data_IF_368602990204
#
_entry.id   IF_368602990204
#
_cell.length_a   1.000
_cell.length_b   1.000
_cell.length_c   1.000
_cell.angle_alpha   90.00
_cell.angle_beta   90.00
_cell.angle_gamma   90.00
#
_symmetry.space_group_name_H-M   'P 1'
#
loop_
_entity.id
_entity.type
_entity.pdbx_description
1 polymer ?
#
# COMPACT_ATOMS: atom_id res chain seq x y z
N UNK A 1 -21.81 12.21 -4.71
CA UNK A 1 -23.06 12.56 -5.21
C UNK A 1 -22.60 14.30 -4.87
N UNK A 2 -22.51 15.44 -5.70
CA UNK A 2 -22.52 16.33 -4.93
C UNK A 2 -23.56 16.98 -5.22
N UNK A 3 -24.69 16.65 -5.05
CA UNK A 3 -26.17 17.07 -5.61
C UNK A 3 -27.33 16.64 -4.20
N UNK A 4 -27.17 18.08 -3.45
CA UNK A 4 -28.19 17.94 -2.19
C UNK A 4 -28.90 19.75 -2.22
N UNK A 5 -29.79 19.55 -0.84
CA UNK A 5 -30.26 20.98 -1.28
C UNK A 5 -29.36 22.08 -1.25
N UNK A 6 -27.80 22.20 -0.94
CA UNK A 6 -27.21 23.27 -0.70
C UNK A 6 -26.82 23.38 -1.92
N UNK A 7 -26.25 22.83 -2.88
CA UNK A 7 -26.12 22.62 -3.89
C UNK A 7 -26.71 22.48 -5.20
N UNK A 8 -28.23 21.99 -5.14
CA UNK A 8 -29.07 21.50 -6.32
C UNK A 8 -28.98 22.32 -7.26
N UNK A 9 -29.44 24.10 -6.90
CA UNK A 9 -29.04 25.32 -7.71
C UNK A 9 -28.03 26.03 -8.34
N UNK A 10 -26.62 25.23 -8.15
CA UNK A 10 -25.62 25.60 -8.08
C UNK A 10 -24.94 24.61 -9.50
N UNK A 11 -24.41 25.48 -10.60
CA UNK A 11 -23.12 25.39 -11.94
C UNK A 11 -22.34 24.44 -10.98
N UNK A 12 -21.97 23.41 -11.25
CA UNK A 12 -20.40 22.88 -11.33
C UNK A 12 -19.12 23.79 -10.78
N UNK A 13 -18.94 24.86 -11.56
CA UNK A 13 -17.86 26.08 -11.37
C UNK A 13 -18.17 26.90 -10.04
N UNK A 14 -19.14 27.29 -9.83
CA UNK A 14 -19.86 27.70 -8.56
C UNK A 14 -20.07 27.10 -7.32
N UNK A 15 -20.05 26.07 -7.85
CA UNK A 15 -19.78 24.50 -6.43
C UNK A 15 -17.99 24.76 -6.13
N UNK A 16 -17.28 24.66 -7.29
CA UNK A 16 -15.66 24.52 -7.16
C UNK A 16 -15.18 25.94 -6.54
N UNK A 17 -15.55 27.41 -6.84
CA UNK A 17 -15.03 28.20 -6.80
C UNK A 17 -15.46 28.28 -5.10
N UNK A 18 -16.67 28.24 -4.90
CA UNK A 18 -17.53 28.22 -3.21
C UNK A 18 -15.91 27.07 -2.20
N UNK A 19 -15.74 26.29 -2.82
CA UNK A 19 -14.79 25.27 -1.95
C UNK A 19 -13.74 25.81 -2.16
N UNK A 20 -13.25 26.85 -3.28
CA UNK A 20 -11.98 27.10 -3.36
C UNK A 20 -11.77 28.21 -2.35
N UNK A 21 -12.78 29.34 -2.28
CA UNK A 21 -12.73 29.95 -1.29
C UNK A 21 -12.92 30.29 0.19
N UNK A 22 -13.29 28.64 0.62
CA UNK A 22 -13.54 28.05 1.70
C UNK A 22 -11.94 27.59 2.06
N UNK A 23 -11.36 26.74 1.07
CA UNK A 23 -10.07 26.22 1.57
C UNK A 23 -8.94 27.13 1.68
N UNK A 24 -8.53 28.67 0.77
CA UNK A 24 -8.18 29.44 1.05
C UNK A 24 -8.20 30.11 2.34
N UNK A 25 -9.68 30.32 2.80
CA UNK A 25 -10.01 30.96 4.16
C UNK A 25 -9.41 30.39 5.40
N UNK A 26 -9.20 29.01 5.30
CA UNK A 26 -8.97 27.95 6.14
C UNK A 26 -7.85 27.92 5.87
N UNK A 27 -6.75 28.38 5.43
CA UNK A 27 -5.49 28.23 5.20
C UNK A 27 -4.59 27.08 4.58
N UNK A 28 -5.39 26.22 3.66
CA UNK A 28 -5.24 24.83 3.41
C UNK A 28 -3.86 24.76 2.29
N UNK A 29 -4.94 25.67 1.03
CA UNK A 29 -3.94 25.76 -0.28
C UNK A 29 -5.01 27.04 -0.66
N UNK A 30 -3.84 27.96 -1.06
CA UNK A 30 -4.03 29.09 -1.87
C UNK A 30 -5.28 28.79 -3.33
N UNK A 31 -6.68 29.64 -2.90
CA UNK A 31 -7.62 29.74 -4.17
C UNK A 31 -7.00 28.97 -5.58
N UNK A 32 -5.99 29.90 -6.38
CA UNK A 32 -5.87 29.75 -7.39
C UNK A 32 -4.89 28.06 -7.72
N UNK A 33 -4.11 27.60 -6.59
CA UNK A 33 -3.55 26.50 -6.46
C UNK A 33 -4.18 25.03 -6.83
N UNK A 34 -5.67 25.45 -5.69
CA UNK A 34 -6.56 24.70 -5.62
C UNK A 34 -7.47 24.67 -7.11
N UNK A 35 -7.81 25.67 -7.45
CA UNK A 35 -8.30 25.62 -8.75
C UNK A 35 -8.03 25.19 -9.85
N UNK A 36 -6.39 25.15 -10.37
CA UNK A 36 -5.37 24.15 -10.74
C UNK A 36 -5.38 23.05 -11.10
N UNK A 37 -5.82 22.41 -9.63
CA UNK A 37 -5.43 21.22 -9.24
C UNK A 37 -6.99 20.46 -9.42
N UNK A 38 -8.09 21.12 -9.33
CA UNK A 38 -9.52 20.91 -10.14
C UNK A 38 -9.54 20.59 -11.27
N UNK A 39 -8.39 21.61 -12.09
CA UNK A 39 -9.06 21.60 -13.55
C UNK A 39 -7.39 20.66 -14.25
N UNK A 40 -6.53 20.34 -13.03
CA UNK A 40 -5.86 18.90 -13.80
C UNK A 40 -6.13 17.59 -13.93
N UNK A 41 -5.61 17.30 -15.13
CA UNK A 41 -5.69 15.81 -15.74
C UNK A 41 -5.05 14.73 -14.98
N UNK A 42 -3.80 14.83 -14.52
CA UNK A 42 -3.44 14.27 -13.48
C UNK A 42 -3.87 13.75 -12.36
N UNK A 43 -5.12 14.90 -11.56
CA UNK A 43 -5.41 14.32 -10.62
C UNK A 43 -6.62 13.95 -10.94
N UNK A 44 -7.08 14.22 -12.01
CA UNK A 44 -8.54 13.65 -12.35
C UNK A 44 -7.93 11.99 -12.46
N UNK A 45 -6.90 11.72 -13.17
CA UNK A 45 -6.97 10.40 -13.32
C UNK A 45 -6.22 9.50 -11.98
N UNK A 46 -5.54 9.87 -11.37
CA UNK A 46 -5.33 9.26 -9.76
C UNK A 46 -6.71 9.20 -9.53
N UNK A 47 -7.61 10.46 -9.66
CA UNK A 47 -9.11 9.82 -8.77
C UNK A 47 -9.30 8.32 -8.90
N UNK A 48 -9.93 8.62 -10.54
CA UNK A 48 -10.65 7.72 -11.38
C UNK A 48 -9.60 5.94 -10.55
N UNK A 49 -8.27 6.24 -10.89
CA UNK A 49 -7.63 4.73 -10.74
C UNK A 49 -8.16 4.76 -8.78
N UNK A 50 -8.44 5.29 -8.18
CA UNK A 50 -8.84 5.06 -6.42
C UNK A 50 -10.13 4.59 -6.59
N UNK A 51 -10.83 5.42 -7.63
CA UNK A 51 -12.16 4.44 -7.35
C UNK A 51 -12.23 3.63 -8.42
N UNK A 52 -12.18 3.68 -8.94
CA UNK A 52 -11.49 1.78 -9.46
C UNK A 52 -11.32 0.45 -8.60
N UNK A 53 -10.14 1.33 -8.22
CA UNK A 53 -9.65 0.32 -7.36
C UNK A 53 -10.46 -0.34 -6.09
N UNK A 54 -11.54 0.80 -5.52
CA UNK A 54 -12.44 0.82 -4.19
C UNK A 54 -13.25 -0.26 -5.00
N UNK A 55 -14.19 -0.23 -6.24
CA UNK A 55 -14.66 -0.96 -6.53
C UNK A 55 -14.17 -1.98 -7.32
N UNK A 56 -13.12 -2.75 -7.58
CA UNK A 56 -12.41 -3.87 -7.34
C UNK A 56 -12.23 -4.68 -6.66
N UNK A 57 -12.74 -4.21 -5.15
CA UNK A 57 -12.36 -4.16 -3.75
C UNK A 57 -14.00 -4.65 -3.63
N UNK A 58 -14.75 -4.00 -3.44
CA UNK A 58 -16.76 -4.49 -3.45
C UNK A 58 -16.44 -3.48 -2.79
N UNK A 59 -16.16 -2.03 -2.45
CA UNK A 59 -16.27 -1.05 -1.45
C UNK A 59 -17.66 -0.60 -1.85
N UNK A 60 -18.92 -0.41 -0.93
CA UNK A 60 -20.01 -0.05 -1.01
C UNK A 60 -20.31 1.12 -0.20
N UNK A 61 -19.73 1.30 0.75
CA UNK A 61 -19.77 2.49 2.04
C UNK A 61 -18.29 2.83 2.50
N UNK A 62 -18.43 3.84 3.57
CA UNK A 62 -17.83 4.39 3.85
C UNK A 62 -17.90 4.56 5.87
N UNK A 63 -17.06 4.30 6.35
CA UNK A 63 -15.48 3.63 6.13
C UNK A 63 -15.58 2.11 6.03
N UNK A 64 -14.59 1.61 5.02
CA UNK A 64 -14.52 0.54 4.75
C UNK A 64 -13.15 0.32 5.10
N UNK A 65 -12.60 -0.66 5.73
CA UNK A 65 -10.95 -0.87 6.42
C UNK A 65 -10.77 -1.98 5.53
N UNK A 66 -9.26 -1.97 5.09
CA UNK A 66 -8.61 -3.32 4.61
C UNK A 66 -6.94 -3.11 5.10
N UNK A 67 -6.33 -3.85 5.75
CA UNK A 67 -4.87 -4.09 6.34
C UNK A 67 -4.65 -5.44 5.14
N UNK A 68 -3.14 -4.54 4.76
CA UNK A 68 -2.43 -5.19 3.68
C UNK A 68 -3.45 -5.95 1.96
N UNK A 69 -4.24 -5.13 1.88
CA UNK A 69 -4.94 -5.75 0.75
C UNK A 69 -6.38 -6.97 1.31
N UNK A 70 -6.54 -7.45 2.78
CA UNK A 70 -7.32 -8.21 3.19
C UNK A 70 -8.30 -7.58 4.17
N UNK A 71 -10.02 -7.85 3.69
CA UNK A 71 -10.70 -6.67 4.28
C UNK A 71 -10.86 -7.17 5.52
N UNK A 72 -11.07 -6.20 6.55
CA UNK A 72 -11.47 -6.29 8.00
C UNK A 72 -12.83 -6.55 8.60
N UNK A 73 -13.24 -6.70 9.74
CA UNK A 73 -14.07 -6.50 10.66
C UNK A 73 -14.26 -5.03 11.20
N UNK A 74 -13.14 -4.46 10.60
CA UNK A 74 -13.07 -3.06 11.75
C UNK A 74 -14.05 -2.45 10.95
N UNK A 75 -14.93 -1.03 12.56
CA UNK A 75 -15.69 -0.37 11.63
C UNK A 75 -15.38 0.97 12.34
N UNK A 76 -16.21 2.24 12.36
CA UNK A 76 -15.73 3.52 12.62
C UNK A 76 -15.97 3.50 14.50
N UNK A 77 -16.34 2.23 15.21
CA UNK A 77 -16.36 2.59 16.68
C UNK A 77 -15.19 2.28 17.18
N UNK A 78 -14.34 1.07 16.34
CA UNK A 78 -12.76 0.52 16.65
C UNK A 78 -11.83 1.91 17.62
N UNK A 79 -11.61 0.98 18.62
CA UNK A 79 -10.56 1.85 19.84
C UNK A 79 -9.05 2.29 19.31
N UNK A 80 -7.96 2.54 19.79
CA UNK A 80 -6.57 2.27 19.39
C UNK A 80 -6.06 0.86 19.64
N UNK A 81 -6.73 0.18 20.53
CA UNK A 81 -6.43 -0.73 20.99
C UNK A 81 -6.80 -2.30 20.42
N UNK A 82 -8.31 -2.23 19.86
CA UNK A 82 -8.48 -2.74 18.80
C UNK A 82 -7.76 -3.04 17.34
N UNK A 83 -7.57 -1.58 17.40
CA UNK A 83 -6.57 -1.74 16.06
C UNK A 83 -5.22 -2.27 16.33
N UNK A 84 -4.59 -1.88 17.38
CA UNK A 84 -3.43 -3.13 17.95
C UNK A 84 -3.63 -4.34 18.01
N UNK A 85 -4.62 -4.37 18.37
CA UNK A 85 -4.93 -6.46 18.48
C UNK A 85 -4.82 -6.82 17.28
N UNK A 86 -4.88 -6.01 16.15
CA UNK A 86 -5.25 -6.59 14.57
C UNK A 86 -3.59 -6.49 13.92
N UNK A 87 -3.11 -4.95 14.11
CA UNK A 87 -2.30 -5.20 13.40
C UNK A 87 -0.89 -5.34 13.99
N UNK A 88 -0.47 -4.98 15.39
CA UNK A 88 0.58 -5.18 15.91
C UNK A 88 1.55 -6.66 15.98
N UNK A 89 0.14 -7.75 16.25
CA UNK A 89 0.83 -9.10 15.58
C UNK A 89 1.32 -9.39 14.37
N UNK A 90 0.98 -8.56 12.81
CA UNK A 90 1.53 -8.25 11.79
C UNK A 90 2.62 -7.78 11.79
N UNK A 91 2.66 -7.02 12.44
CA UNK A 91 4.01 -6.36 12.37
C UNK A 91 5.30 -6.88 13.09
N UNK A 92 5.16 -8.01 14.08
CA UNK A 92 5.79 -8.95 14.83
C UNK A 92 6.34 -10.11 13.81
N UNK A 93 5.11 -10.42 13.64
CA UNK A 93 5.36 -11.69 12.38
C UNK A 93 6.06 -11.22 11.50
N UNK A 94 6.42 -10.11 10.77
CA UNK A 94 6.94 -9.46 9.83
C UNK A 94 8.54 -8.67 10.42
N UNK A 95 8.36 -8.68 11.77
CA UNK A 95 9.19 -8.70 12.59
C UNK A 95 10.43 -9.86 12.94
N UNK A 96 9.84 -10.78 12.82
CA UNK A 96 10.69 -12.22 12.83
C UNK A 96 10.38 -12.39 11.49
N UNK A 97 12.04 -11.98 11.05
CA UNK A 97 13.06 -12.24 10.30
C UNK A 97 13.33 -13.20 11.75
N UNK A 98 13.30 -14.79 10.96
CA UNK A 98 13.26 -15.76 11.33
C UNK A 98 14.66 -15.76 12.66
N UNK A 99 14.71 -15.32 13.46
CA UNK A 99 16.04 -14.62 14.47
C UNK A 99 17.06 -16.14 14.48
N UNK A 100 18.15 -16.08 13.42
CA UNK A 100 19.11 -16.95 13.81
C UNK A 100 19.21 -18.32 13.24
N UNK A 101 19.00 -19.28 12.39
CA UNK A 101 19.86 -19.99 11.75
C UNK A 101 21.30 -19.10 11.41
N UNK A 102 21.98 -19.12 12.34
CA UNK A 102 23.31 -18.58 12.44
C UNK A 102 24.34 -19.78 11.51
N UNK A 103 23.74 -20.71 11.48
CA UNK A 103 24.57 -22.05 10.65
C UNK A 103 23.52 -22.30 9.66
N UNK A 104 23.73 -22.14 8.43
CA UNK A 104 23.46 -22.94 7.20
C UNK A 104 23.44 -24.44 7.36
N UNK A 105 22.97 -25.49 7.03
CA UNK A 105 23.36 -27.07 7.22
C UNK A 105 24.64 -27.47 6.48
N UNK A 106 25.20 -28.53 6.83
CA UNK A 106 26.30 -28.11 6.06
C UNK A 106 26.82 -28.66 4.42
N UNK A 107 25.42 -28.66 3.61
CA UNK A 107 25.36 -28.85 2.47
C UNK A 107 24.51 -27.25 2.03
N UNK A 108 24.61 -26.64 2.72
CA UNK A 108 23.77 -24.93 2.42
C UNK A 108 24.97 -24.20 2.54
N UNK A 109 24.79 -23.15 1.82
CA UNK A 109 25.72 -21.59 1.75
C UNK A 109 24.82 -20.88 2.16
N UNK A 110 25.37 -19.63 3.01
CA UNK A 110 24.99 -18.61 3.75
C UNK A 110 24.65 -17.52 2.78
N UNK A 111 23.06 -16.75 2.15
CA UNK A 111 23.00 -15.81 1.23
C UNK A 111 22.28 -14.22 1.96
N UNK A 112 23.60 -13.40 2.14
CA UNK A 112 22.90 -12.07 2.96
C UNK A 112 22.52 -11.05 1.34
N UNK A 113 20.85 -11.45 1.20
CA UNK A 113 20.74 -10.96 0.07
C UNK A 113 20.21 -9.36 0.29
N UNK A 114 19.43 -8.54 1.47
CA UNK A 114 18.90 -7.53 2.18
C UNK A 114 19.41 -6.91 3.29
N UNK A 115 19.45 -6.34 3.74
CA UNK A 115 20.15 -5.20 5.09
C UNK A 115 19.11 -6.30 5.59
N UNK A 116 19.76 -7.05 6.71
CA UNK A 116 19.23 -7.91 7.84
C UNK A 116 18.22 -8.88 7.50
N UNK A 117 18.77 -9.47 5.97
CA UNK A 117 17.63 -10.40 5.67
C UNK A 117 18.79 -11.59 5.32
N UNK A 118 19.28 -12.57 5.54
CA UNK A 118 19.80 -13.39 5.02
C UNK A 118 18.66 -14.77 5.17
N UNK A 119 19.29 -15.68 4.12
CA UNK A 119 18.71 -17.26 4.01
C UNK A 119 19.94 -18.62 3.43
N UNK A 120 19.56 -19.62 3.08
CA UNK A 120 20.36 -20.47 2.61
C UNK A 120 20.20 -21.08 1.49
N UNK A 121 21.20 -20.83 0.46
CA UNK A 121 21.16 -21.53 -0.70
C UNK A 121 21.61 -23.06 -0.66
N UNK A 122 20.47 -23.71 -1.75
CA UNK A 122 21.02 -25.06 -1.62
C UNK A 122 21.82 -25.21 -3.19
N UNK A 123 23.15 -26.37 -2.83
CA UNK A 123 24.00 -27.00 -4.08
C UNK A 123 22.96 -26.60 -5.61
N UNK A 124 24.46 -25.71 -6.15
CA UNK A 124 23.91 -24.70 -7.46
C UNK A 124 23.66 -23.93 -7.24
N UNK A 125 22.76 -23.06 -6.47
CA UNK A 125 21.95 -21.83 -6.41
C UNK A 125 23.19 -20.67 -6.30
N UNK A 126 22.65 -19.58 -6.63
CA UNK A 126 23.58 -18.16 -6.47
C UNK A 126 22.33 -17.43 -5.54
N UNK A 127 23.10 -16.54 -4.97
CA UNK A 127 23.38 -15.52 -3.62
C UNK A 127 22.61 -14.23 -4.92
N UNK A 128 21.63 -13.75 -5.07
CA UNK A 128 21.56 -12.40 -6.09
C UNK A 128 21.15 -11.46 -4.95
N UNK A 129 21.55 -10.09 -5.27
CA UNK A 129 20.99 -9.12 -4.24
C UNK A 129 19.49 -8.80 -4.39
N UNK A 130 19.09 -8.38 -4.09
CA UNK A 130 17.78 -8.20 -3.34
C UNK A 130 16.62 -8.89 -4.12
N UNK A 131 17.00 -10.53 -4.02
CA UNK A 131 16.40 -11.36 -4.88
C UNK A 131 16.51 -12.75 -4.25
N UNK A 132 17.77 -12.85 -3.21
CA UNK A 132 17.85 -14.21 -2.86
C UNK A 132 18.68 -15.07 -3.75
N UNK A 133 18.90 -16.47 -3.27
CA UNK A 133 18.87 -17.77 -3.30
C UNK A 133 18.01 -18.32 -5.02
N UNK A 134 19.03 -18.12 -5.90
CA UNK A 134 18.28 -18.57 -7.65
C UNK A 134 18.92 -19.70 -8.28
N UNK A 135 18.60 -20.29 -8.81
CA UNK A 135 19.29 -21.76 -9.33
C UNK A 135 19.73 -20.99 -11.01
N UNK A 136 21.32 -21.12 -11.00
CA UNK A 136 21.73 -20.32 -12.41
C UNK A 136 21.92 -22.11 -12.84
N UNK A 137 21.06 -22.16 -14.36
CA UNK A 137 21.71 -23.38 -15.31
C UNK A 137 23.09 -23.42 -15.30
N UNK A 138 23.57 -24.37 -14.80
CA UNK A 138 25.02 -24.15 -15.79
C UNK A 138 24.66 -25.34 -16.80
N UNK A 139 25.04 -25.28 -17.75
CA UNK A 139 24.41 -25.55 -19.19
C UNK A 139 24.60 -27.23 -19.35
N UNK A 140 24.93 -28.03 -18.13
CA UNK A 140 24.51 -29.32 -18.76
C UNK A 140 23.26 -30.20 -17.88
N UNK A 141 22.10 -29.41 -17.51
CA UNK A 141 20.68 -29.93 -17.23
C UNK A 141 20.77 -30.27 -16.01
N UNK A 142 21.54 -30.10 -14.87
CA UNK A 142 21.50 -30.53 -13.65
C UNK A 142 20.33 -29.38 -13.35
N UNK A 143 19.43 -29.57 -12.58
CA UNK A 143 18.53 -28.99 -12.18
C UNK A 143 19.37 -28.53 -10.95
N UNK A 144 18.86 -27.35 -10.02
CA UNK A 144 19.38 -27.41 -8.32
C UNK A 144 18.24 -28.71 -7.52
N UNK A 145 18.94 -29.59 -7.15
CA UNK A 145 18.28 -30.68 -6.09
C UNK A 145 17.32 -30.43 -5.81
#
# INVERSE_FOLDING_TARGET
>A
MWYNDATKSMTMPQVIDSLATYIDKIGLVSKDKFLTGMASDDINDETRISWKYACSRGVVGTPTFFINGVATSANSAWSLDDWKSVIDPILASNGKVSSQIKDCPPSQKECDYAPHKTQCCLAGERCIPNVGCRCFNLKNGNKCA
#
